data_IF_467630734112
#
_entry.id   IF_467630734112
#
_cell.length_a   1.000
_cell.length_b   1.000
_cell.length_c   1.000
_cell.angle_alpha   90.00
_cell.angle_beta   90.00
_cell.angle_gamma   90.00
#
_symmetry.space_group_name_H-M   'P 1'
#
loop_
_entity.id
_entity.type
_entity.pdbx_description
1 polymer ?
#
# COMPACT_ATOMS: atom_id res chain seq x y z
N UNK A 1 0.31 18.24 14.35
CA UNK A 1 -1.30 18.45 14.15
C UNK A 1 -1.51 17.25 12.76
N UNK A 2 -1.71 16.38 12.56
CA UNK A 2 -2.18 15.82 11.79
C UNK A 2 -3.55 16.36 10.93
N UNK A 3 -3.16 16.52 9.86
CA UNK A 3 -4.49 16.99 9.38
C UNK A 3 -5.92 15.80 9.46
N UNK A 4 -7.08 17.17 9.34
CA UNK A 4 -8.22 16.01 10.30
C UNK A 4 -8.73 14.31 8.92
N UNK A 5 -8.16 14.59 8.24
CA UNK A 5 -8.63 13.69 7.38
C UNK A 5 -7.30 12.78 6.49
N UNK A 6 -6.11 12.42 6.91
CA UNK A 6 -5.37 11.57 6.14
C UNK A 6 -5.43 10.25 7.33
N UNK A 7 -5.48 9.24 6.48
CA UNK A 7 -5.26 7.88 6.71
C UNK A 7 -4.22 7.62 8.12
N UNK A 8 -4.22 7.04 8.95
CA UNK A 8 -3.38 6.71 10.39
C UNK A 8 -2.55 5.76 9.35
N UNK A 9 -1.40 6.27 10.29
CA UNK A 9 0.05 5.38 10.03
C UNK A 9 -0.11 4.20 10.92
N UNK A 10 0.12 2.79 9.97
CA UNK A 10 0.05 1.50 10.70
C UNK A 10 1.42 1.01 10.47
N UNK A 11 1.58 0.25 12.02
CA UNK A 11 2.80 -0.45 12.24
C UNK A 11 2.98 -1.97 11.62
N UNK A 12 3.65 -2.97 11.20
CA UNK A 12 3.58 -3.78 10.82
C UNK A 12 5.31 -4.16 11.05
N UNK A 13 5.24 -5.36 12.60
CA UNK A 13 6.16 -5.82 13.18
C UNK A 13 6.14 -7.10 12.94
N UNK A 14 7.39 -8.24 13.10
CA UNK A 14 7.38 -9.53 12.77
C UNK A 14 8.94 -9.36 12.31
N UNK A 15 8.79 -11.18 11.35
CA UNK A 15 9.99 -11.80 10.75
C UNK A 15 9.53 -10.71 9.04
N UNK A 16 10.81 -10.64 8.53
CA UNK A 16 10.73 -9.84 7.24
C UNK A 16 9.24 -10.80 6.51
N UNK A 17 9.18 -11.94 6.14
CA UNK A 17 8.36 -12.81 5.60
C UNK A 17 6.52 -12.55 6.38
N UNK A 18 6.68 -12.51 7.22
CA UNK A 18 5.54 -11.94 8.52
C UNK A 18 5.15 -10.55 8.04
N UNK A 19 6.01 -9.22 7.78
CA UNK A 19 5.94 -8.16 7.36
C UNK A 19 5.09 -8.21 5.99
N UNK A 20 6.02 -8.88 5.16
CA UNK A 20 5.56 -8.85 3.86
C UNK A 20 3.98 -9.29 3.42
N UNK A 21 3.41 -10.37 4.69
CA UNK A 21 2.46 -11.13 4.08
C UNK A 21 1.15 -9.89 4.87
N UNK A 22 1.32 -9.46 5.65
CA UNK A 22 1.07 -8.28 6.54
C UNK A 22 0.47 -7.39 5.29
N UNK A 23 1.67 -6.55 4.71
CA UNK A 23 1.51 -5.88 3.55
C UNK A 23 0.98 -5.99 2.16
N UNK A 24 1.29 -7.01 2.05
CA UNK A 24 0.43 -8.22 0.83
C UNK A 24 -0.93 -7.81 0.84
N UNK A 25 -1.46 -8.30 2.38
CA UNK A 25 -2.87 -7.97 2.35
C UNK A 25 -3.78 -6.63 2.51
N UNK A 26 -3.32 -5.93 3.08
CA UNK A 26 -3.62 -4.45 3.39
C UNK A 26 -3.59 -3.58 2.08
N UNK A 27 -1.98 -3.93 1.26
CA UNK A 27 -2.16 -2.79 0.18
C UNK A 27 -3.48 -3.58 -0.45
N UNK A 28 -3.24 -5.22 -0.98
CA UNK A 28 -5.02 -5.12 -1.83
C UNK A 28 -6.42 -4.87 -1.19
N UNK A 29 -6.48 -4.86 0.30
CA UNK A 29 -7.27 -4.39 0.81
C UNK A 29 -8.06 -2.62 0.75
N UNK A 30 -7.02 -2.16 0.95
CA UNK A 30 -7.21 -0.65 0.62
C UNK A 30 -7.58 -0.50 -1.19
N UNK A 31 -6.51 -1.00 -2.07
CA UNK A 31 -7.03 -0.70 -3.47
C UNK A 31 -8.54 -1.38 -3.46
N UNK A 32 -9.11 -2.53 -2.91
CA UNK A 32 -10.35 -2.47 -3.04
C UNK A 32 -11.42 -1.72 -2.64
N UNK A 33 -11.05 -1.36 -1.32
CA UNK A 33 -12.36 -0.50 -0.31
C UNK A 33 -12.11 0.96 -0.76
N UNK A 34 -11.29 1.31 -1.11
CA UNK A 34 -11.11 3.02 -1.87
C UNK A 34 -11.15 3.03 -3.23
N UNK A 35 -11.55 1.62 -3.95
CA UNK A 35 -12.14 1.68 -5.57
C UNK A 35 -10.97 1.89 -6.46
N UNK A 36 -9.60 2.09 -6.30
CA UNK A 36 -8.50 1.87 -7.25
C UNK A 36 -9.33 0.86 -8.49
N UNK A 37 -9.17 -0.13 -7.86
CA UNK A 37 -9.85 -0.92 -9.02
C UNK A 37 -10.82 -1.42 -8.75
N UNK A 38 -11.86 -2.18 -9.89
CA UNK A 38 -13.50 -2.36 -9.62
C UNK A 38 -13.50 -3.78 -8.70
N UNK A 39 -14.65 -3.98 -8.43
CA UNK A 39 -14.23 -5.13 -7.32
C UNK A 39 -14.19 -6.76 -8.66
N UNK A 40 -14.87 -6.29 -9.39
CA UNK A 40 -14.94 -7.71 -10.46
C UNK A 40 -13.17 -8.05 -10.52
N UNK A 41 -12.11 -6.94 -10.35
CA UNK A 41 -10.83 -7.17 -10.94
C UNK A 41 -10.08 -7.85 -9.27
N UNK A 42 -10.76 -8.23 -8.34
CA UNK A 42 -10.47 -9.07 -7.37
C UNK A 42 -10.87 -10.25 -7.33
N UNK A 43 -10.43 -11.06 -6.56
CA UNK A 43 -10.70 -12.78 -6.41
C UNK A 43 -11.10 -12.89 -4.76
N UNK A 44 -11.84 -13.18 -4.06
CA UNK A 44 -11.79 -13.75 -2.82
C UNK A 44 -11.17 -14.65 -2.25
N UNK A 45 -10.12 -14.63 -1.57
CA UNK A 45 -9.45 -15.39 -0.57
C UNK A 45 -9.55 -15.67 0.91
N UNK A 46 -9.94 -16.71 1.48
CA UNK A 46 -10.00 -17.45 2.95
C UNK A 46 -8.77 -17.27 3.51
N UNK A 47 -8.51 -16.50 4.49
CA UNK A 47 -7.27 -16.41 5.05
C UNK A 47 -7.57 -15.58 6.52
N UNK A 48 -6.74 -16.89 7.72
CA UNK A 48 -6.91 -15.57 9.18
C UNK A 48 -8.51 -15.53 9.29
N UNK A 49 -9.12 -16.40 9.07
CA UNK A 49 -10.74 -16.78 9.16
C UNK A 49 -11.92 -15.08 8.82
N UNK A 50 -11.11 -14.32 7.71
CA UNK A 50 -11.33 -13.56 7.38
C UNK A 50 -11.09 -13.98 5.35
N UNK A 51 -13.08 -13.29 5.36
CA UNK A 51 -12.58 -13.27 3.30
C UNK A 51 -11.92 -11.46 3.08
N UNK A 52 -11.02 -11.95 2.66
CA UNK A 52 -9.81 -10.88 2.00
C UNK A 52 -9.74 -10.98 0.47
N UNK A 53 -9.66 -10.03 -0.21
CA UNK A 53 -9.37 -9.65 -1.30
C UNK A 53 -7.78 -9.37 -1.98
N UNK A 54 -7.62 -10.29 -3.15
CA UNK A 54 -6.65 -10.10 -3.49
C UNK A 54 -6.91 -9.50 -5.33
N UNK A 55 -6.10 -9.06 -5.91
CA UNK A 55 -6.06 -8.19 -7.30
C UNK A 55 -5.83 -9.74 -7.72
N UNK A 56 -6.50 -9.84 -9.34
CA UNK A 56 -6.43 -10.95 -10.24
C UNK A 56 -5.83 -10.46 -11.42
N UNK A 57 -5.65 -9.40 -11.49
CA UNK A 57 -4.59 -8.92 -12.44
C UNK A 57 -3.69 -9.08 -12.81
N UNK A 58 -3.29 -9.88 -13.87
CA UNK A 58 -1.79 -10.12 -13.62
C UNK A 58 -0.85 -9.33 -14.01
N UNK A 59 -0.71 -8.06 -14.25
CA UNK A 59 0.76 -7.31 -14.64
C UNK A 59 0.40 -6.18 -13.29
N UNK A 60 -0.74 -6.14 -12.57
CA UNK A 60 -0.99 -5.40 -11.09
C UNK A 60 0.02 -6.95 -10.42
N UNK A 61 -0.46 -7.94 -10.11
CA UNK A 61 -0.12 -9.38 -9.12
C UNK A 61 1.46 -8.89 -9.96
N UNK A 62 2.30 -9.31 -10.72
CA UNK A 62 3.28 -9.40 -10.77
C UNK A 62 4.09 -8.24 -10.49
N UNK A 63 3.69 -7.09 -10.39
CA UNK A 63 4.23 -5.39 -10.21
C UNK A 63 4.07 -6.04 -8.41
N UNK A 64 3.07 -6.10 -7.88
CA UNK A 64 3.11 -6.12 -6.44
C UNK A 64 4.16 -7.54 -5.60
N UNK A 65 4.48 -8.02 -6.58
CA UNK A 65 5.11 -9.62 -6.10
C UNK A 65 6.61 -9.65 -6.25
N UNK A 66 6.74 -8.56 -7.73
CA UNK A 66 8.72 -7.81 -7.81
C UNK A 66 8.84 -7.23 -6.70
N UNK A 67 7.58 -5.95 -6.31
CA UNK A 67 7.84 -5.52 -5.45
C UNK A 67 8.28 -5.76 -3.93
N UNK A 68 6.97 -6.23 -3.33
CA UNK A 68 7.60 -6.97 -2.09
C UNK A 68 8.37 -7.90 -1.87
N UNK A 69 8.70 -8.79 -2.81
CA UNK A 69 10.23 -9.18 -2.67
C UNK A 69 11.37 -8.42 -2.62
N UNK A 70 11.37 -7.26 -3.26
CA UNK A 70 12.62 -6.73 -2.99
C UNK A 70 12.71 -5.88 -1.71
N UNK A 71 11.54 -5.64 -1.02
CA UNK A 71 11.34 -4.98 0.24
C UNK A 71 11.39 -6.38 1.04
N UNK A 72 10.98 -7.20 1.14
CA UNK A 72 11.12 -8.58 2.12
C UNK A 72 13.11 -8.68 2.05
N UNK A 73 14.07 -8.64 0.63
CA UNK A 73 15.13 -8.39 0.86
C UNK A 73 16.06 -7.35 1.31
N UNK A 74 15.33 -6.24 1.25
CA UNK A 74 15.89 -4.95 2.15
C UNK A 74 15.44 -5.04 3.70
N UNK A 75 14.38 -5.12 4.27
CA UNK A 75 13.72 -5.93 5.33
C UNK A 75 15.27 -6.69 6.15
N UNK A 76 15.45 -8.13 5.39
CA UNK A 76 16.46 -8.58 6.11
C UNK A 76 17.83 -8.10 5.98
N UNK A 77 18.02 -6.92 5.34
CA UNK A 77 19.68 -6.13 5.49
C UNK A 77 19.41 -5.25 6.20
N UNK A 78 17.77 -4.61 6.96
CA UNK A 78 17.89 -3.95 7.79
C UNK A 78 17.97 -2.16 7.00
N UNK A 79 17.52 -2.66 5.59
CA UNK A 79 18.05 -1.20 4.85
C UNK A 79 16.47 -0.29 4.19
N UNK A 80 15.20 -1.05 4.99
CA UNK A 80 13.88 -0.23 4.95
C UNK A 80 13.51 -0.38 6.20
N UNK A 81 12.62 0.76 6.25
CA UNK A 81 12.13 0.92 7.40
C UNK A 81 10.47 1.89 7.32
N UNK A 82 10.23 2.47 6.12
CA UNK A 82 8.78 2.53 6.05
C UNK A 82 8.43 2.01 4.40
N UNK A 83 7.24 1.41 4.11
CA UNK A 83 6.53 1.57 2.62
C UNK A 83 4.88 2.54 2.89
N UNK A 84 4.90 3.47 1.81
CA UNK A 84 3.84 4.51 1.58
C UNK A 84 2.96 3.57 0.40
N UNK A 85 2.06 3.67 0.49
CA UNK A 85 1.04 3.70 -0.02
C UNK A 85 0.36 5.00 -1.06
N UNK A 86 0.51 5.29 -2.04
CA UNK A 86 -0.34 6.87 -2.52
C UNK A 86 -1.21 6.53 -3.08
N UNK A 87 -2.43 6.58 -2.54
CA UNK A 87 -3.67 7.02 -4.22
C UNK A 87 -3.62 8.33 -4.66
N UNK A 88 -3.55 8.46 -6.16
CA UNK A 88 -3.16 9.73 -6.74
C UNK A 88 -4.24 10.16 -7.78
N UNK A 89 -4.93 11.28 -7.80
CA UNK A 89 -5.39 11.45 -9.23
C UNK A 89 -4.95 11.44 -10.38
N UNK A 90 -5.71 10.49 -10.83
CA UNK A 90 -5.37 10.64 -12.71
C UNK A 90 -5.47 11.42 -13.06
N UNK A 91 -6.35 12.59 -13.05
CA UNK A 91 -6.22 13.81 -13.66
C UNK A 91 -5.62 14.54 -13.79
N UNK A 92 -5.04 14.84 -12.38
CA UNK A 92 -4.32 15.84 -11.57
C UNK A 92 -2.78 15.34 -11.06
N UNK A 93 -2.77 14.38 -11.20
CA UNK A 93 -1.44 14.11 -10.43
C UNK A 93 -1.19 14.16 -9.27
N UNK A 94 -2.64 14.87 -8.15
CA UNK A 94 -1.94 15.36 -7.15
C UNK A 94 -2.66 14.42 -6.02
N UNK A 95 -1.43 13.70 -5.19
CA UNK A 95 -1.95 12.40 -4.03
C UNK A 95 -3.17 13.15 -3.02
N UNK A 96 -3.99 12.41 -3.30
CA UNK A 96 -5.20 12.52 -2.45
C UNK A 96 -5.40 11.44 -1.45
N UNK A 97 -4.94 10.54 -0.84
CA UNK A 97 -4.55 9.46 0.16
C UNK A 97 -3.12 9.33 0.55
N UNK A 98 -2.73 8.97 1.30
CA UNK A 98 -1.09 8.67 1.91
C UNK A 98 -1.56 7.60 2.87
N UNK A 99 -1.02 6.07 2.93
CA UNK A 99 -1.01 5.39 3.71
C UNK A 99 0.36 5.06 3.69
N UNK A 100 0.82 5.32 5.08
CA UNK A 100 2.04 5.04 5.84
C UNK A 100 2.38 3.48 6.71
N UNK A 101 2.87 2.83 5.81
CA UNK A 101 3.43 1.38 6.62
C UNK A 101 4.60 1.60 7.39
N UNK A 102 4.60 1.17 8.72
CA UNK A 102 5.78 1.90 9.58
C UNK A 102 6.48 0.30 9.85
N UNK A 103 7.85 -0.45 9.49
CA UNK A 103 8.09 -1.57 9.68
C UNK A 103 8.73 -1.70 10.40
N UNK A 104 8.61 -2.93 11.40
CA UNK A 104 9.60 -3.07 13.03
C UNK A 104 9.93 -4.04 12.43
N UNK A 105 11.31 -4.68 12.06
CA UNK A 105 11.47 -6.10 11.89
C UNK A 105 12.31 -6.64 13.01
N UNK A 106 11.45 -7.67 13.70
CA UNK A 106 12.32 -8.32 14.95
C UNK A 106 12.98 -10.06 14.68
N UNK A 107 13.87 -10.42 15.24
CA UNK A 107 14.12 -11.72 15.62
C UNK A 107 13.54 -12.64 16.33
N UNK A 108 12.12 -12.46 16.24
CA UNK A 108 11.62 -13.16 17.93
C UNK A 108 11.04 -15.03 17.25
N UNK A 109 11.19 -15.62 17.99
CA UNK A 109 10.21 -17.05 17.64
C UNK A 109 8.97 -16.32 17.62
N UNK A 110 8.50 -16.90 16.03
CA UNK A 110 7.03 -16.57 15.50
C UNK A 110 5.78 -17.29 16.56
N UNK A 111 5.39 -16.84 17.32
CA UNK A 111 4.05 -17.56 17.51
C UNK A 111 3.20 -17.82 16.18
N UNK A 112 3.54 -18.43 15.66
CA UNK A 112 2.46 -18.10 14.58
C UNK A 112 1.03 -17.67 15.08
N UNK A 113 0.49 -17.83 15.91
CA UNK A 113 -0.83 -17.96 16.51
C UNK A 113 -0.76 -16.22 16.57
N UNK A 114 0.14 -15.55 17.63
CA UNK A 114 -0.05 -14.40 17.58
C UNK A 114 0.12 -13.62 16.87
N UNK A 115 0.83 -14.19 15.57
CA UNK A 115 1.32 -13.09 14.66
C UNK A 115 -0.14 -13.43 13.48
N UNK A 116 -1.28 -14.63 13.54
CA UNK A 116 -1.79 -14.03 12.62
C UNK A 116 -3.03 -13.79 13.35
N UNK A 117 -2.97 -13.63 14.59
CA UNK A 117 -4.22 -12.59 15.11
C UNK A 117 -3.94 -11.55 14.86
N UNK A 118 -2.66 -10.92 15.06
CA UNK A 118 -2.24 -9.47 14.95
C UNK A 118 -2.66 -9.05 13.68
N UNK A 119 -2.32 -9.92 12.42
CA UNK A 119 -2.71 -9.66 10.91
C UNK A 119 -4.30 -9.47 10.99
N UNK A 120 -5.00 -10.32 11.79
CA UNK A 120 -6.69 -10.64 11.91
C UNK A 120 -7.02 -8.97 12.28
N UNK A 121 -6.30 -8.81 13.09
CA UNK A 121 -7.05 -7.52 14.11
C UNK A 121 -6.78 -6.22 13.49
N UNK A 122 -5.28 -6.41 12.83
CA UNK A 122 -5.26 -5.19 11.83
C UNK A 122 -6.18 -5.10 10.44
N UNK A 123 -6.08 -5.73 10.01
CA UNK A 123 -6.87 -6.33 8.62
C UNK A 123 -8.61 -6.14 8.81
N UNK A 124 -9.04 -6.27 10.06
CA UNK A 124 -10.47 -6.28 10.50
C UNK A 124 -10.59 -4.75 10.70
N UNK A 125 -9.49 -3.87 11.31
CA UNK A 125 -9.66 -2.47 12.05
C UNK A 125 -9.45 -1.81 10.70
N UNK A 126 -8.40 -2.24 9.88
CA UNK A 126 -8.66 -1.08 8.43
C UNK A 126 -9.94 -1.40 7.53
N UNK A 127 -10.29 -2.74 7.23
CA UNK A 127 -11.65 -2.80 6.91
C UNK A 127 -13.27 -1.78 7.48
N UNK A 128 -12.94 -1.83 8.59
CA UNK A 128 -13.70 -0.98 9.43
C UNK A 128 -13.51 0.76 9.08
N UNK A 129 -12.13 0.82 8.86
CA UNK A 129 -11.96 2.25 8.94
C UNK A 129 -12.07 2.60 7.84
N UNK A 130 -11.80 2.19 6.78
CA UNK A 130 -12.00 2.75 5.05
C UNK A 130 -13.45 3.39 4.89
N UNK A 131 -14.46 2.64 5.14
CA UNK A 131 -15.80 3.53 4.66
C UNK A 131 -15.94 4.87 5.42
N UNK A 132 -15.17 5.08 6.52
CA UNK A 132 -15.44 6.51 7.17
C UNK A 132 -14.91 7.68 6.21
N UNK A 133 -14.05 7.21 5.47
CA UNK A 133 -13.34 8.46 4.40
C UNK A 133 -14.46 8.88 3.55
N UNK A 134 -14.10 9.73 3.09
CA UNK A 134 -14.84 10.94 2.36
C UNK A 134 -14.65 9.77 0.49
N UNK A 135 -16.05 9.76 -0.10
CA UNK A 135 -15.66 9.24 -1.38
C UNK A 135 -14.69 9.72 -2.37
N UNK A 136 -13.85 9.32 -2.84
CA UNK A 136 -13.17 9.63 -4.09
C UNK A 136 -13.80 9.60 -5.48
N UNK A 137 -13.80 10.60 -6.01
CA UNK A 137 -15.08 10.92 -7.31
C UNK A 137 -14.72 10.78 -8.21
N UNK A 138 -12.92 10.89 -8.26
CA UNK A 138 -12.68 10.88 -9.28
C UNK A 138 -11.29 9.40 -9.91
N UNK A 139 -11.11 9.53 -11.22
CA UNK A 139 -10.45 8.56 -11.48
C UNK A 139 -8.82 8.42 -10.53
N UNK A 140 -8.91 7.56 -9.90
CA UNK A 140 -7.03 7.08 -9.49
C UNK A 140 -6.11 6.11 -10.19
N UNK A 141 -4.91 6.46 -9.51
CA UNK A 141 -3.98 5.03 -9.60
C UNK A 141 -2.98 5.24 -8.50
N UNK A 142 -2.61 4.40 -8.16
CA UNK A 142 -1.67 3.81 -6.90
C UNK A 142 -0.06 3.67 -7.11
N UNK A 143 0.52 4.46 -6.16
CA UNK A 143 1.99 4.48 -5.97
C UNK A 143 2.62 3.80 -5.17
N UNK A 144 3.32 2.38 -4.98
CA UNK A 144 3.59 2.27 -4.13
C UNK A 144 5.46 2.45 -3.90
N UNK A 145 5.81 2.93 -1.91
CA UNK A 145 6.98 3.42 -2.24
C UNK A 145 7.56 3.23 -1.14
N UNK A 146 8.70 2.71 -1.17
CA UNK A 146 9.83 1.81 0.29
C UNK A 146 10.80 2.78 -0.02
N UNK A 147 11.30 3.55 1.42
CA UNK A 147 11.56 4.32 2.04
C UNK A 147 13.16 3.72 3.00
N UNK A 148 14.47 3.87 2.45
CA UNK A 148 15.21 3.14 2.87
C UNK A 148 15.43 3.96 3.91
N UNK A 149 16.34 3.21 5.06
CA UNK A 149 16.97 4.03 6.24
C UNK A 149 18.30 4.65 5.12
N UNK A 150 18.43 6.17 5.57
CA UNK A 150 19.79 6.77 5.20
C UNK A 150 20.33 6.43 6.14
N UNK A 151 21.62 6.07 5.69
CA UNK A 151 22.98 5.78 6.76
C UNK A 151 23.30 7.64 6.71
N UNK A 152 23.24 8.44 8.12
CA UNK A 152 23.84 8.91 8.20
C UNK A 152 25.18 9.17 8.42
N UNK A 153 25.91 9.36 7.42
CA UNK A 153 27.58 9.59 7.41
C UNK A 153 27.38 11.40 7.33
N UNK A 154 26.78 12.38 7.92
CA UNK A 154 26.72 13.72 8.26
C UNK A 154 27.78 14.49 8.37
N UNK A 155 28.91 14.26 7.32
CA UNK A 155 30.01 15.17 7.64
C UNK A 155 30.61 15.90 6.23
N UNK A 156 30.19 15.74 5.36
CA UNK A 156 30.68 15.90 3.68
C UNK A 156 29.64 16.34 2.76
N UNK A 157 28.34 16.63 2.93
CA UNK A 157 27.49 17.03 1.59
C UNK A 157 27.15 18.63 1.85
N UNK A 158 27.84 19.07 1.60
CA UNK A 158 28.10 20.34 0.77
C UNK A 158 26.82 20.15 -0.75
N UNK A 159 25.49 20.75 -0.87
CA UNK A 159 24.55 20.11 -1.89
C UNK A 159 25.72 21.26 -3.41
N UNK A 160 26.00 20.46 -4.18
CA UNK A 160 26.03 20.55 -5.40
C UNK A 160 24.74 21.28 -5.96
N UNK A 161 25.01 22.34 -6.41
CA UNK A 161 23.98 23.68 -7.26
C UNK A 161 23.10 22.75 -8.37
N UNK A 162 23.15 21.23 -8.78
CA UNK A 162 22.28 20.88 -9.11
C UNK A 162 21.68 19.63 -8.57
N UNK A 163 20.49 20.01 -8.54
CA UNK A 163 19.53 18.88 -6.68
C UNK A 163 19.70 17.95 -7.60
N UNK A 164 20.69 17.17 -6.94
CA UNK A 164 19.62 15.38 -6.57
C UNK A 164 19.47 14.73 -5.47
N UNK A 165 17.95 14.18 -5.39
CA UNK A 165 17.18 14.22 -4.29
C UNK A 165 17.36 12.76 -3.86
N UNK A 166 17.00 12.21 -2.40
CA UNK A 166 17.50 10.99 -2.45
C UNK A 166 16.98 10.35 -3.40
N UNK A 167 17.43 8.39 -3.48
CA UNK A 167 16.68 7.84 -4.11
C UNK A 167 15.21 7.84 -4.02
N UNK A 168 14.23 7.53 -4.56
CA UNK A 168 12.50 7.52 -4.27
C UNK A 168 12.53 6.46 -5.96
N UNK A 169 12.65 5.09 -5.36
CA UNK A 169 12.10 4.37 -6.25
C UNK A 169 10.76 4.54 -6.21
N UNK A 170 10.15 5.44 -6.91
CA UNK A 170 9.00 5.47 -7.69
C UNK A 170 8.69 4.23 -8.57
N UNK A 171 8.32 2.85 -8.59
CA UNK A 171 7.23 2.43 -9.47
C UNK A 171 6.29 2.61 -9.98
N UNK A 172 6.02 3.52 -11.04
CA UNK A 172 4.74 3.48 -11.88
C UNK A 172 4.39 2.19 -12.24
N UNK A 173 3.12 1.49 -12.32
CA UNK A 173 2.71 0.60 -13.22
C UNK A 173 2.19 1.48 -14.22
N UNK A 174 2.56 1.19 -15.97
CA UNK A 174 2.61 1.66 -16.86
C UNK A 174 0.97 1.82 -16.98
N UNK A 175 0.23 2.97 -16.79
CA UNK A 175 -1.04 2.64 -17.80
C UNK A 175 -1.68 1.46 -17.73
N UNK A 176 -2.19 0.35 -16.56
CA UNK A 176 -3.68 -0.72 -16.85
C UNK A 176 -4.78 -0.26 -16.98
N UNK A 177 -5.30 0.69 -17.49
CA UNK A 177 -6.13 1.33 -17.63
C UNK A 177 -7.16 0.63 -18.38
N UNK A 178 -7.66 -0.53 -18.39
CA UNK A 178 -8.38 -0.79 -19.14
C UNK A 178 -10.28 -0.38 -18.54
N UNK A 179 -10.81 0.54 -19.07
CA UNK A 179 -12.01 1.38 -19.07
C UNK A 179 -11.83 2.79 -17.79
N UNK A 180 -12.22 3.78 -18.11
CA UNK A 180 -12.95 4.90 -17.44
C UNK A 180 -14.46 4.10 -16.72
N UNK A 181 -14.31 4.19 -15.12
CA UNK A 181 -15.56 4.38 -14.51
C UNK A 181 -16.60 5.55 -15.21
N UNK A 182 -17.29 5.23 -16.42
CA UNK A 182 -18.72 5.57 -16.29
C UNK A 182 -19.63 4.79 -15.75
N UNK A 183 -19.95 5.16 -14.19
CA UNK A 183 -21.36 4.86 -13.59
C UNK A 183 -22.34 5.18 -14.39
N UNK A 184 -22.78 4.76 -15.79
CA UNK A 184 -24.02 4.43 -15.86
C UNK A 184 -25.06 4.32 -15.21
N UNK A 185 -26.42 5.10 -14.54
CA UNK A 185 -27.63 5.47 -13.47
C UNK A 185 -28.26 4.15 -14.54
N UNK A 186 -28.89 3.39 -14.43
CA UNK A 186 -29.85 2.71 -14.88
C UNK A 186 -31.64 3.94 -14.65
N UNK A 187 -31.76 4.14 -15.48
CA UNK A 187 -33.11 5.04 -14.97
C UNK A 187 -33.40 6.15 -14.82
N UNK A 188 -33.40 6.70 -16.36
CA UNK A 188 -34.36 8.25 -16.79
C UNK A 188 -35.11 8.17 -17.81
N UNK A 189 -36.26 8.36 -18.15
CA UNK A 189 -37.05 8.12 -19.27
C UNK A 189 -36.64 8.87 -20.09
N UNK A 190 -37.39 8.58 -21.45
CA UNK A 190 -36.80 8.25 -23.26
C UNK A 190 -36.40 10.31 -23.62
#
# INVERSE_FOLDING_TARGET
MSAPNAPPELTASGSPATIIEFLYYAVNSILFYRGVYESEDFRAVNKYEQDLVLVRDGEVTQFLDRFFKQVEEWLGQELIRRVILAIVSKNTGKTLERWVFNLEPHDGPAHLDKIQHKIQATLKQLKATIPIFPDIKEPTIFNLLAVKRMKTNLLSYQPARNGSMPIHIQYQPKFVTRRPCVVSIPGMPK
#
